data_IF_989922404556
#
_entry.id   IF_989922404556
#
_cell.length_a   1.000
_cell.length_b   1.000
_cell.length_c   1.000
_cell.angle_alpha   90.00
_cell.angle_beta   90.00
_cell.angle_gamma   90.00
#
_symmetry.space_group_name_H-M   'P 1'
#
loop_
_entity.id
_entity.type
_entity.pdbx_description
1 polymer ?
#
# COMPACT_ATOMS: atom_id res chain seq x y z
N UNK A 1 -34.93 -31.91 13.01
CA UNK A 1 -34.33 -31.04 12.74
C UNK A 1 -33.97 -30.45 13.81
N UNK A 2 -34.41 -29.93 14.59
CA UNK A 2 -34.28 -28.98 16.23
C UNK A 2 -32.33 -29.09 16.68
N UNK A 3 -32.16 -30.82 16.77
CA UNK A 3 -30.60 -31.52 17.13
C UNK A 3 -29.54 -30.96 15.76
N UNK A 4 -29.93 -31.26 14.48
CA UNK A 4 -29.33 -30.80 13.89
C UNK A 4 -29.00 -29.59 13.38
N UNK A 5 -30.03 -28.16 13.58
CA UNK A 5 -29.65 -27.63 13.71
C UNK A 5 -28.56 -26.70 14.93
N UNK A 6 -28.88 -27.13 15.98
CA UNK A 6 -27.96 -26.84 17.16
C UNK A 6 -26.55 -27.32 16.60
N UNK A 7 -26.54 -28.53 16.33
CA UNK A 7 -25.28 -29.12 15.74
C UNK A 7 -24.10 -28.20 14.84
N UNK A 8 -25.25 -27.63 13.66
CA UNK A 8 -24.73 -26.79 12.66
C UNK A 8 -24.47 -25.22 13.14
N UNK A 9 -25.50 -24.78 14.53
CA UNK A 9 -24.80 -23.47 15.02
C UNK A 9 -23.67 -23.90 15.84
N UNK A 10 -23.01 -24.62 16.52
CA UNK A 10 -21.90 -25.10 16.98
C UNK A 10 -21.27 -25.06 16.24
N UNK A 11 -20.97 -26.07 14.72
CA UNK A 11 -20.34 -26.31 13.56
C UNK A 11 -19.77 -24.60 14.14
N UNK A 12 -20.81 -23.94 12.71
CA UNK A 12 -20.36 -22.45 12.40
C UNK A 12 -20.13 -21.62 13.49
N UNK A 13 -20.27 -21.41 14.84
CA UNK A 13 -19.24 -20.95 15.71
C UNK A 13 -17.93 -21.29 16.17
N UNK A 14 -17.85 -22.88 16.12
CA UNK A 14 -16.10 -22.99 16.06
C UNK A 14 -15.60 -22.52 14.96
N UNK A 15 -16.31 -22.26 13.30
CA UNK A 15 -15.48 -22.32 12.44
C UNK A 15 -15.14 -21.01 12.39
N UNK A 16 -16.17 -19.51 12.95
CA UNK A 16 -15.62 -18.58 12.88
C UNK A 16 -15.28 -18.35 13.83
N UNK A 17 -14.72 -18.54 15.52
CA UNK A 17 -14.09 -18.43 16.18
C UNK A 17 -12.70 -18.35 15.39
N UNK A 18 -12.58 -19.91 14.80
CA UNK A 18 -10.82 -20.62 14.11
C UNK A 18 -10.60 -19.17 12.84
N UNK A 19 -11.71 -18.69 11.67
CA UNK A 19 -11.58 -17.29 11.69
C UNK A 19 -10.75 -16.33 12.17
N UNK A 20 -11.65 -15.76 12.95
CA UNK A 20 -11.00 -15.13 13.55
C UNK A 20 -9.76 -15.10 14.54
N UNK A 21 -9.45 -16.47 14.57
CA UNK A 21 -7.70 -16.52 15.78
C UNK A 21 -7.36 -16.79 14.42
N UNK A 22 -7.37 -17.06 13.32
CA UNK A 22 -6.27 -17.38 12.22
C UNK A 22 -6.04 -15.40 11.46
N UNK A 23 -7.11 -14.71 11.54
CA UNK A 23 -7.10 -12.92 11.37
C UNK A 23 -5.85 -12.62 12.49
N UNK A 24 -6.45 -12.70 13.43
CA UNK A 24 -5.39 -12.28 14.60
C UNK A 24 -3.99 -13.06 14.63
N UNK A 25 -3.90 -14.15 14.28
CA UNK A 25 -2.43 -14.57 14.30
C UNK A 25 -1.71 -14.45 13.09
N UNK A 26 -2.20 -13.74 11.34
CA UNK A 26 -1.40 -13.64 10.90
C UNK A 26 -1.28 -11.98 10.13
N UNK A 27 -2.35 -11.30 11.17
CA UNK A 27 -1.83 -9.39 11.32
C UNK A 27 -0.62 -9.41 11.49
N UNK A 28 -0.43 -8.20 10.47
CA UNK A 28 0.45 -7.37 11.34
C UNK A 28 0.29 -6.04 11.88
N UNK A 29 0.40 -5.84 12.88
CA UNK A 29 0.07 -5.06 13.84
C UNK A 29 1.49 -3.49 13.35
N UNK A 30 1.08 -2.31 13.56
CA UNK A 30 1.55 -1.06 13.14
C UNK A 30 2.78 -1.60 14.71
N UNK A 31 3.67 -1.12 14.88
CA UNK A 31 4.90 -0.80 15.85
C UNK A 31 4.15 0.59 16.48
N UNK A 32 4.60 0.87 17.92
CA UNK A 32 4.42 2.21 18.67
C UNK A 32 4.61 3.37 17.78
N UNK A 33 3.66 3.83 16.62
CA UNK A 33 3.79 4.81 15.68
C UNK A 33 3.23 5.76 16.36
N UNK A 34 3.51 6.80 16.71
CA UNK A 34 3.44 8.25 17.33
C UNK A 34 2.61 8.97 16.30
N UNK A 35 1.37 9.47 16.65
CA UNK A 35 0.65 10.56 16.02
C UNK A 35 0.97 11.63 16.22
N UNK A 36 1.56 12.22 15.14
CA UNK A 36 1.61 14.10 14.85
C UNK A 36 0.37 14.67 14.72
N UNK A 37 0.17 15.74 15.03
CA UNK A 37 -0.57 16.70 14.85
C UNK A 37 -0.94 17.14 13.41
N UNK A 38 -0.29 16.94 12.59
CA UNK A 38 -0.67 16.92 10.41
C UNK A 38 -1.13 15.85 10.44
N UNK A 39 -1.56 14.64 11.29
CA UNK A 39 -1.78 13.24 10.96
C UNK A 39 -3.52 12.76 11.73
N UNK A 40 -4.13 12.86 10.61
CA UNK A 40 -5.48 12.88 11.54
C UNK A 40 -6.45 11.38 10.76
N UNK A 41 -7.81 11.08 11.29
CA UNK A 41 -7.91 9.51 10.98
C UNK A 41 -9.32 10.08 10.25
N UNK A 42 -9.95 9.42 9.33
CA UNK A 42 -11.59 9.51 9.20
C UNK A 42 -12.19 7.98 8.80
N UNK A 43 -13.01 7.95 8.07
CA UNK A 43 -13.74 6.60 7.84
C UNK A 43 -12.83 6.01 6.85
N UNK A 44 -11.80 6.21 5.65
CA UNK A 44 -11.49 6.01 5.02
C UNK A 44 -10.28 5.66 5.12
N UNK A 45 -9.47 6.30 6.14
CA UNK A 45 -8.23 5.74 6.80
C UNK A 45 -7.40 6.78 7.42
N UNK A 46 -5.98 7.21 7.69
CA UNK A 46 -5.51 7.95 7.86
C UNK A 46 -5.49 9.43 6.17
N UNK A 47 -4.76 10.35 6.92
CA UNK A 47 -4.32 11.47 6.19
C UNK A 47 -3.12 11.88 7.34
N UNK A 48 -2.35 12.57 6.57
CA UNK A 48 -0.88 13.32 6.60
C UNK A 48 -1.23 14.36 5.58
N UNK A 49 -1.67 15.43 5.97
CA UNK A 49 -1.89 17.07 5.68
C UNK A 49 -0.21 17.45 5.53
N UNK A 50 0.05 18.39 4.32
CA UNK A 50 1.28 19.51 4.23
C UNK A 50 0.16 20.88 3.62
N UNK A 51 1.14 21.62 3.99
CA UNK A 51 0.85 22.91 3.51
C UNK A 51 0.81 23.33 2.34
N UNK A 52 0.40 23.74 1.22
CA UNK A 52 0.46 23.94 -0.49
C UNK A 52 1.14 22.64 -1.35
N UNK A 53 0.33 21.89 -1.12
CA UNK A 53 0.67 20.27 -1.44
C UNK A 53 1.28 20.49 -2.87
N UNK A 54 2.10 19.65 -3.36
CA UNK A 54 2.66 19.29 -4.76
C UNK A 54 1.57 18.50 -5.69
N UNK A 55 1.20 17.55 -5.33
CA UNK A 55 0.30 16.59 -5.63
C UNK A 55 -0.51 15.53 -4.28
N UNK A 56 -1.47 15.34 -4.18
CA UNK A 56 -2.30 13.84 -3.34
C UNK A 56 -1.85 12.55 -3.74
N UNK A 57 -1.24 11.88 -2.80
CA UNK A 57 -1.23 10.46 -2.95
C UNK A 57 -2.36 9.89 -1.84
N UNK A 58 -2.79 8.63 -2.90
CA UNK A 58 -3.60 7.75 -1.84
C UNK A 58 -2.90 6.61 -2.00
N UNK A 59 -2.63 5.97 -0.75
CA UNK A 59 -1.86 4.75 -0.61
C UNK A 59 -2.68 3.51 0.24
N UNK A 60 -2.91 2.39 -0.94
CA UNK A 60 -3.19 1.47 -0.25
C UNK A 60 -2.04 0.55 1.15
N UNK A 61 -2.75 0.25 1.68
CA UNK A 61 -2.05 -1.04 2.72
C UNK A 61 -1.42 -2.27 1.93
N UNK A 62 -0.63 -3.01 2.80
CA UNK A 62 -0.71 -3.98 2.49
C UNK A 62 -1.39 -5.29 3.00
N UNK A 63 -1.24 -6.56 2.35
CA UNK A 63 -2.47 -7.76 2.72
C UNK A 63 -2.04 -7.90 3.81
N UNK A 64 -3.13 -8.03 5.21
CA UNK A 64 -3.06 -8.08 6.64
C UNK A 64 -2.12 -7.36 7.01
N UNK A 65 -1.48 -5.99 6.74
CA UNK A 65 -1.09 -5.11 7.40
C UNK A 65 -2.01 -3.71 7.74
N UNK A 66 -1.56 -3.31 9.00
CA UNK A 66 -1.96 -2.53 10.09
C UNK A 66 -2.22 -0.76 9.09
N UNK A 67 -2.98 -0.11 8.96
CA UNK A 67 -2.77 1.01 7.92
C UNK A 67 -1.99 2.01 8.51
N UNK A 68 -2.13 2.07 9.74
CA UNK A 68 -1.14 3.00 11.01
C UNK A 68 0.09 2.59 10.55
N UNK A 69 0.68 1.62 10.25
CA UNK A 69 1.86 1.40 9.89
C UNK A 69 2.63 2.04 8.76
N UNK A 70 2.13 2.50 7.82
CA UNK A 70 2.86 3.23 6.78
C UNK A 70 2.82 5.00 7.50
N UNK A 71 2.35 5.17 8.50
CA UNK A 71 2.48 6.73 8.68
C UNK A 71 3.81 7.05 8.94
N UNK A 72 4.45 6.39 9.12
CA UNK A 72 5.92 7.07 9.39
C UNK A 72 6.40 7.23 7.68
N UNK A 73 6.71 6.41 6.99
CA UNK A 73 7.03 6.10 5.61
C UNK A 73 6.16 7.79 4.78
N UNK A 74 4.82 8.09 5.44
CA UNK A 74 3.74 8.78 4.88
C UNK A 74 4.20 10.22 5.31
N UNK A 75 4.95 10.46 6.89
CA UNK A 75 5.73 11.55 7.37
C UNK A 75 6.92 11.54 6.78
N UNK A 76 7.63 10.70 6.41
CA UNK A 76 8.93 11.26 4.86
C UNK A 76 8.43 11.43 3.35
N UNK A 77 7.53 11.30 2.89
CA UNK A 77 6.86 11.72 1.98
C UNK A 77 6.42 13.35 1.97
N UNK A 78 5.59 13.20 2.80
CA UNK A 78 4.62 14.79 3.17
C UNK A 78 6.34 15.91 3.42
N UNK A 79 7.34 15.52 4.17
CA UNK A 79 8.40 16.00 4.43
C UNK A 79 9.03 16.82 2.90
N UNK A 80 8.48 15.85 1.74
CA UNK A 80 8.83 16.10 0.18
C UNK A 80 7.62 17.15 -0.08
N UNK A 81 6.71 17.75 0.58
CA UNK A 81 5.19 18.30 0.34
C UNK A 81 4.18 17.84 -0.94
N UNK A 82 3.99 16.80 -0.23
CA UNK A 82 3.08 15.11 -0.88
C UNK A 82 1.94 14.93 0.51
N UNK A 83 0.53 15.35 0.24
CA UNK A 83 -0.23 14.75 1.22
C UNK A 83 -0.36 13.44 1.08
N UNK A 84 -0.67 12.86 1.71
CA UNK A 84 -0.92 11.02 2.01
C UNK A 84 -2.18 10.64 2.61
N UNK A 85 -3.03 10.17 1.53
CA UNK A 85 -4.20 9.37 2.43
C UNK A 85 -3.72 7.94 2.57
N UNK A 86 -3.70 7.28 3.31
CA UNK A 86 -3.41 5.82 4.00
C UNK A 86 -4.79 4.60 3.90
N UNK A 87 -5.06 4.10 3.03
CA UNK A 87 -6.53 3.78 3.04
C UNK A 87 -6.57 2.68 4.06
N UNK A 88 -7.64 2.43 5.19
CA UNK A 88 -7.87 1.76 6.11
C UNK A 88 -8.57 0.83 5.46
N UNK A 89 -8.70 -0.74 5.06
CA UNK A 89 -9.71 -1.35 4.50
C UNK A 89 -10.04 -2.48 5.67
N UNK A 90 -11.31 -3.31 5.00
CA UNK A 90 -11.68 -4.50 5.85
C UNK A 90 -10.85 -5.64 6.12
N UNK A 91 -10.75 -5.94 7.08
CA UNK A 91 -10.22 -7.53 7.47
C UNK A 91 -8.12 -6.89 6.89
N UNK A 92 -7.87 -5.39 6.89
CA UNK A 92 -6.18 -5.07 6.62
C UNK A 92 -6.15 -5.60 4.80
N UNK A 93 -7.42 -5.87 4.12
CA UNK A 93 -6.87 -6.10 2.99
C UNK A 93 -7.83 -5.19 1.72
N UNK A 94 -6.44 -4.79 1.40
CA UNK A 94 -6.94 -3.51 0.54
C UNK A 94 -8.03 -3.58 -0.82
N UNK A 95 -8.15 -5.17 -0.90
CA UNK A 95 -9.19 -5.43 -1.97
C UNK A 95 -10.66 -5.17 -1.76
N UNK A 96 -10.78 -5.36 -0.26
CA UNK A 96 -12.18 -4.94 0.16
C UNK A 96 -12.36 -3.26 -0.04
N UNK A 97 -11.57 -2.55 0.08
CA UNK A 97 -11.36 -1.02 0.27
C UNK A 97 -10.98 -0.63 -1.36
N UNK A 98 -11.03 -1.12 -2.52
CA UNK A 98 -11.30 -0.74 -3.98
C UNK A 98 -11.63 0.41 -4.41
N UNK A 99 -12.64 1.12 -3.96
CA UNK A 99 -13.47 2.13 -4.24
C UNK A 99 -13.01 3.43 -3.61
N UNK A 100 -12.32 3.07 -2.06
CA UNK A 100 -12.29 4.41 -1.51
C UNK A 100 -11.04 5.51 -2.06
N UNK A 101 -10.25 5.04 -2.88
CA UNK A 101 -9.43 5.95 -3.68
C UNK A 101 -10.40 7.03 -4.47
N UNK A 102 -11.35 5.91 -5.13
CA UNK A 102 -12.49 6.96 -5.69
C UNK A 102 -13.31 7.81 -5.31
N UNK A 103 -13.75 7.30 -3.82
CA UNK A 103 -14.48 7.91 -3.28
C UNK A 103 -14.00 9.24 -2.15
N UNK A 104 -12.29 9.24 -2.25
CA UNK A 104 -11.82 10.28 -1.40
C UNK A 104 -11.23 11.39 -2.59
N UNK A 105 -11.10 10.89 -4.27
CA UNK A 105 -11.22 11.44 -5.37
C UNK A 105 -12.28 12.59 -5.38
N UNK A 106 -13.39 11.93 -5.37
CA UNK A 106 -14.85 12.50 -6.05
C UNK A 106 -15.20 13.58 -4.11
N UNK A 107 -14.81 13.03 -3.14
CA UNK A 107 -14.97 13.69 -2.23
C UNK A 107 -14.37 15.50 -2.09
N UNK A 108 -13.19 15.26 -2.10
CA UNK A 108 -11.72 16.25 -2.17
C UNK A 108 -11.95 16.82 -3.45
N UNK A 109 -12.67 16.47 -4.38
CA UNK A 109 -12.39 16.86 -5.60
C UNK A 109 -10.86 16.72 -6.43
N UNK A 110 -10.24 16.07 -6.03
CA UNK A 110 -9.10 15.88 -6.20
C UNK A 110 -8.29 15.74 -7.97
N UNK A 111 -7.11 16.62 -7.85
CA UNK A 111 -6.95 16.68 -9.38
C UNK A 111 -5.25 16.12 -9.22
N UNK A 112 -4.47 15.29 -10.16
CA UNK A 112 -3.12 14.60 -10.23
C UNK A 112 -2.92 13.98 -9.27
N UNK A 113 -3.63 12.57 -8.85
CA UNK A 113 -3.69 12.30 -8.09
C UNK A 113 -2.72 10.54 -7.87
N UNK A 114 -2.04 10.41 -7.45
CA UNK A 114 -0.72 9.32 -7.53
C UNK A 114 -1.39 8.28 -6.55
N UNK A 115 -1.50 6.98 -7.02
CA UNK A 115 -2.01 5.85 -6.64
C UNK A 115 -0.41 5.07 -5.98
N UNK A 116 -0.79 4.76 -4.60
CA UNK A 116 0.46 4.29 -4.27
C UNK A 116 0.12 2.62 -4.01
N UNK A 117 0.41 2.11 -3.21
CA UNK A 117 0.62 0.77 -2.65
C UNK A 117 1.65 -0.48 -2.50
N UNK A 118 1.81 -0.60 -1.14
CA UNK A 118 2.13 -1.80 -1.11
C UNK A 118 1.85 -3.02 -1.01
N UNK A 119 2.56 -4.35 -1.39
CA UNK A 119 2.63 -5.28 -1.98
C UNK A 119 1.35 -5.52 -2.65
N UNK A 120 0.33 -6.78 -1.99
CA UNK A 120 -1.03 -6.49 -2.19
C UNK A 120 -1.82 -5.19 -2.68
N UNK A 121 -1.45 -4.09 -2.11
CA UNK A 121 -2.09 -2.71 -2.42
C UNK A 121 -1.63 -1.94 -3.14
N UNK A 122 -0.40 -2.55 -3.76
CA UNK A 122 0.37 -1.81 -4.79
C UNK A 122 -0.43 -2.57 -6.32
N UNK A 123 -0.69 -3.67 -6.20
CA UNK A 123 -1.64 -4.14 -7.39
C UNK A 123 -2.93 -4.25 -7.26
N UNK A 124 -3.59 -3.53 -5.98
CA UNK A 124 -4.91 -3.39 -5.98
C UNK A 124 -4.85 -1.78 -6.68
N UNK A 125 -3.82 -0.93 -6.03
CA UNK A 125 -3.63 0.51 -6.80
C UNK A 125 -3.65 0.74 -8.34
N UNK A 126 -2.95 0.20 -8.78
CA UNK A 126 -2.86 -0.46 -9.99
C UNK A 126 -3.81 -0.49 -11.10
N UNK A 127 -4.55 -1.48 -10.34
CA UNK A 127 -5.87 -1.45 -10.99
C UNK A 127 -6.58 -0.63 -11.26
N UNK A 128 -6.88 0.26 -9.91
CA UNK A 128 -7.82 1.43 -9.69
C UNK A 128 -6.94 2.36 -10.53
N UNK A 129 -6.08 2.49 -10.81
CA UNK A 129 -5.11 4.03 -11.68
C UNK A 129 -5.78 3.86 -12.78
N UNK A 130 -6.47 2.83 -13.72
CA UNK A 130 -6.52 2.34 -15.21
C UNK A 130 -8.33 2.82 -15.19
N UNK A 131 -8.88 3.08 -14.37
CA UNK A 131 -10.06 3.27 -14.31
C UNK A 131 -10.52 4.86 -14.00
N UNK A 132 -9.39 5.45 -13.88
CA UNK A 132 -9.55 6.80 -13.27
C UNK A 132 -8.70 8.00 -13.48
N UNK A 133 -9.52 9.16 -14.19
CA UNK A 133 -8.62 10.01 -15.10
C UNK A 133 -8.18 11.00 -14.13
N UNK A 134 -8.67 11.05 -13.07
CA UNK A 134 -7.71 12.05 -12.16
C UNK A 134 -6.19 11.74 -11.95
N UNK A 135 -6.18 10.29 -12.09
CA UNK A 135 -5.04 9.32 -11.69
C UNK A 135 -3.64 9.95 -12.62
N UNK A 136 -2.20 10.54 -12.34
CA UNK A 136 -1.61 10.92 -13.25
C UNK A 136 0.02 10.14 -13.05
N UNK A 137 -0.03 9.37 -12.13
CA UNK A 137 1.03 8.26 -11.40
C UNK A 137 0.62 7.19 -10.73
N UNK A 138 1.14 6.09 -10.76
CA UNK A 138 1.54 4.94 -10.12
C UNK A 138 2.95 4.72 -8.94
N UNK A 139 2.59 4.52 -7.78
CA UNK A 139 3.95 4.11 -7.37
C UNK A 139 3.64 2.32 -6.04
N UNK A 140 4.84 1.51 -7.09
CA UNK A 140 4.53 0.68 -6.43
C UNK A 140 5.90 0.31 -5.48
N UNK A 141 4.99 -0.37 -4.14
CA UNK A 141 6.40 -0.62 -3.29
C UNK A 141 6.37 -2.19 -3.22
N UNK A 142 7.06 -3.01 -3.51
CA UNK A 142 7.56 -4.24 -2.93
C UNK A 142 6.13 -4.79 -4.17
N UNK A 143 5.98 -4.08 -5.44
CA UNK A 143 4.76 -4.78 -5.82
C UNK A 143 4.69 -4.73 -7.64
N UNK A 144 3.76 -5.27 -8.16
CA UNK A 144 3.83 -5.30 -9.50
C UNK A 144 2.02 -5.39 -9.92
N UNK A 145 1.64 -5.38 -11.17
CA UNK A 145 0.07 -4.87 -11.47
C UNK A 145 0.10 -6.39 -11.84
N UNK A 146 -1.42 -6.89 -11.30
CA UNK A 146 -1.70 -8.25 -11.90
C UNK A 146 -1.65 -8.50 -13.31
N UNK A 147 -1.96 -9.58 -13.93
CA UNK A 147 -2.03 -10.56 -15.02
C UNK A 147 -3.42 -9.62 -15.73
N UNK A 148 -4.36 -9.25 -15.42
CA UNK A 148 -5.45 -8.35 -15.67
C UNK A 148 -5.59 -7.27 -15.69
N UNK A 149 -4.65 -5.98 -15.44
CA UNK A 149 -3.45 -4.88 -15.39
C UNK A 149 -2.72 -4.28 -16.30
N UNK A 150 -2.89 -3.96 -17.56
CA UNK A 150 -2.20 -3.42 -18.17
C UNK A 150 -1.80 -2.18 -17.97
N UNK A 151 -1.04 -1.06 -17.98
CA UNK A 151 -0.70 0.09 -17.86
C UNK A 151 0.31 0.09 -19.18
N UNK A 152 0.78 -1.01 -20.04
CA UNK A 152 1.84 -0.43 -20.96
C UNK A 152 1.40 0.95 -21.95
N UNK A 153 0.20 0.81 -21.99
CA UNK A 153 -0.38 2.07 -22.89
C UNK A 153 -0.58 3.53 -22.36
N UNK A 154 -0.15 3.30 -21.28
CA UNK A 154 -0.90 5.10 -20.11
C UNK A 154 0.11 5.56 -20.53
N UNK A 155 -0.42 6.75 -20.63
CA UNK A 155 0.77 8.00 -20.00
C UNK A 155 1.05 8.48 -18.74
N UNK A 156 0.72 7.09 -17.75
CA UNK A 156 0.78 7.27 -16.37
C UNK A 156 1.94 7.54 -15.92
N UNK A 157 3.12 8.46 -15.07
CA UNK A 157 4.20 8.14 -14.38
C UNK A 157 3.99 6.75 -13.99
N UNK A 158 4.92 5.88 -14.06
CA UNK A 158 4.73 4.74 -13.14
C UNK A 158 6.41 4.41 -12.01
N UNK A 159 6.46 4.34 -11.05
CA UNK A 159 7.61 4.09 -10.10
C UNK A 159 7.60 2.89 -9.90
N UNK A 160 8.23 2.00 -9.54
CA UNK A 160 8.62 0.54 -9.09
C UNK A 160 9.99 0.67 -8.17
N UNK A 161 9.42 0.24 -7.45
CA UNK A 161 10.74 0.29 -6.02
C UNK A 161 10.39 -0.99 -5.17
N UNK A 162 11.40 -1.51 -5.37
CA UNK A 162 12.15 -3.08 -4.17
C UNK A 162 13.38 -3.02 -3.72
N UNK A 163 13.49 -3.56 -2.74
CA UNK A 163 14.42 -4.26 -2.04
C UNK A 163 14.76 -5.16 -2.66
N UNK A 164 16.27 -4.72 -2.53
CA UNK A 164 17.20 -6.15 -3.11
C UNK A 164 17.40 -7.28 -1.71
N UNK A 165 17.11 -6.88 -0.49
CA UNK A 165 16.65 -8.07 0.36
C UNK A 165 14.92 -8.56 0.48
N UNK A 166 14.31 -8.05 -0.41
CA UNK A 166 12.83 -8.30 -0.67
C UNK A 166 12.86 -10.09 -1.15
N UNK A 167 12.31 -10.86 0.01
CA UNK A 167 12.36 -12.52 -0.45
C UNK A 167 11.07 -13.04 -0.23
N UNK A 168 10.00 -12.08 0.00
CA UNK A 168 8.61 -11.92 0.01
C UNK A 168 7.60 -11.59 -1.35
N UNK A 169 8.24 -10.42 -2.22
CA UNK A 169 7.75 -10.52 -3.42
C UNK A 169 7.88 -11.55 -4.44
N UNK A 170 6.96 -11.92 -5.22
CA UNK A 170 7.20 -12.98 -6.24
C UNK A 170 7.86 -12.41 -7.42
N UNK A 171 9.75 -13.01 -7.28
CA UNK A 171 10.33 -11.94 -8.28
C UNK A 171 9.95 -12.47 -9.95
N UNK A 172 9.25 -13.78 -10.40
CA UNK A 172 8.68 -14.34 -11.57
C UNK A 172 7.97 -13.47 -11.86
N UNK A 173 6.65 -13.23 -11.21
CA UNK A 173 5.76 -12.21 -11.19
C UNK A 173 5.88 -10.94 -11.55
N UNK A 174 7.01 -10.47 -10.48
CA UNK A 174 7.59 -9.16 -10.73
C UNK A 174 8.23 -8.70 -12.56
N UNK A 175 8.99 -9.40 -12.62
CA UNK A 175 9.57 -9.62 -13.74
C UNK A 175 9.14 -10.04 -14.91
N UNK A 176 7.58 -10.65 -15.02
CA UNK A 176 6.84 -10.94 -15.75
C UNK A 176 5.86 -9.86 -15.80
N UNK A 177 5.76 -8.99 -15.12
CA UNK A 177 4.88 -7.60 -15.24
C UNK A 177 5.49 -6.45 -15.70
N UNK A 178 6.53 -6.49 -16.20
CA UNK A 178 7.12 -5.50 -16.96
C UNK A 178 6.39 -5.61 -18.37
N UNK A 179 6.33 -6.54 -18.75
CA UNK A 179 5.39 -6.06 -19.98
C UNK A 179 4.08 -5.11 -19.91
N UNK A 180 3.33 -5.15 -18.84
CA UNK A 180 2.22 -4.68 -18.58
C UNK A 180 2.66 -2.94 -17.71
N UNK A 181 3.99 -2.57 -18.14
CA UNK A 181 4.22 -1.36 -17.83
C UNK A 181 4.48 -0.18 -18.82
N UNK A 182 4.52 0.66 -18.26
CA UNK A 182 5.03 1.58 -19.89
C UNK A 182 6.38 1.78 -19.81
N UNK A 183 6.72 1.90 -20.52
CA UNK A 183 8.13 1.45 -21.08
C UNK A 183 8.87 3.08 -20.42
N UNK A 184 8.23 4.24 -19.96
CA UNK A 184 8.76 5.29 -19.02
C UNK A 184 9.05 5.19 -17.81
N UNK A 185 8.20 3.54 -17.42
CA UNK A 185 8.73 3.14 -15.60
C UNK A 185 10.12 3.14 -15.40
N UNK A 186 10.04 4.07 -14.04
CA UNK A 186 11.32 4.31 -13.03
C UNK A 186 11.33 3.22 -12.33
N UNK A 187 12.15 2.15 -12.45
CA UNK A 187 12.48 0.82 -11.69
C UNK A 187 13.56 1.12 -10.79
N UNK A 188 13.51 1.26 -9.02
CA UNK A 188 14.21 1.40 -8.71
C UNK A 188 14.61 0.35 -7.16
N UNK A 189 16.29 0.10 -6.99
CA UNK A 189 16.11 -0.95 -6.74
C UNK A 189 16.97 -0.61 -4.90
N UNK A 190 16.28 -0.26 -4.12
CA UNK A 190 16.40 0.06 -2.50
C UNK A 190 17.67 -1.09 -1.92
N UNK A 191 19.00 -0.52 -2.08
CA UNK A 191 20.09 -1.59 -1.70
C UNK A 191 20.21 -1.28 -0.11
N UNK A 192 19.71 -2.90 0.66
CA UNK A 192 20.01 -3.21 1.60
C UNK A 192 18.28 -3.40 2.61
N UNK A 193 17.68 -2.63 1.50
CA UNK A 193 16.02 -2.92 2.03
C UNK A 193 15.53 -4.00 1.46
N UNK A 194 14.14 -4.61 2.26
CA UNK A 194 13.78 -5.63 2.61
C UNK A 194 12.04 -5.21 2.38
N UNK A 195 10.77 -6.20 1.70
CA UNK A 195 9.49 -6.25 2.03
C UNK A 195 8.91 -5.67 3.54
N UNK A 196 9.33 -5.62 4.52
CA UNK A 196 8.67 -5.04 5.60
C UNK A 196 8.70 -4.18 6.00
N UNK A 197 9.92 -3.36 5.69
CA UNK A 197 10.30 -2.13 5.85
C UNK A 197 9.60 -0.78 5.32
N UNK A 198 8.61 -1.55 4.34
CA UNK A 198 7.94 -0.40 3.45
C UNK A 198 6.83 0.01 4.63
N UNK A 199 6.86 -0.44 5.61
CA UNK A 199 5.92 0.25 6.94
C UNK A 199 6.63 -0.75 8.33
N UNK A 200 5.92 0.24 9.18
CA UNK A 200 6.46 -0.35 10.73
C UNK A 200 5.86 -1.16 11.18
N UNK A 201 5.44 -2.63 10.86
CA UNK A 201 4.72 -3.65 11.45
C UNK A 201 5.69 -4.52 11.98
N UNK A 202 7.29 -4.52 11.94
CA UNK A 202 7.82 -5.75 12.40
C UNK A 202 8.37 -6.10 11.17
N UNK A 203 8.93 -7.36 11.70
CA UNK A 203 9.34 -7.89 10.48
C UNK A 203 8.34 -9.02 10.00
N UNK A 204 8.57 -8.93 8.76
CA UNK A 204 7.63 -10.48 8.06
C UNK A 204 8.18 -11.46 7.61
N UNK A 205 7.43 -12.91 8.16
CA UNK A 205 8.05 -14.13 8.02
C UNK A 205 8.11 -14.52 6.48
N UNK A 206 9.07 -14.63 6.30
CA UNK A 206 9.86 -15.41 5.15
C UNK A 206 10.51 -14.27 4.01
N UNK A 207 10.83 -13.04 4.58
CA UNK A 207 10.95 -11.63 4.12
C UNK A 207 12.64 -12.23 4.31
N UNK A 208 13.58 -11.38 3.61
CA UNK A 208 15.26 -11.02 4.08
C UNK A 208 15.16 -10.14 5.06
N UNK A 209 16.48 -10.53 5.35
CA UNK A 209 17.06 -8.86 6.37
C UNK A 209 17.39 -8.23 6.13
N UNK A 210 16.62 -6.89 6.10
CA UNK A 210 17.39 -5.70 5.76
C UNK A 210 18.85 -5.38 6.34
N UNK A 211 19.47 -4.66 5.68
CA UNK A 211 20.92 -4.46 6.10
C UNK A 211 21.10 -2.65 6.52
N UNK A 212 19.56 -1.67 6.13
CA UNK A 212 19.95 -0.49 6.32
C UNK A 212 18.37 -0.11 7.40
N UNK A 213 18.49 1.33 8.27
CA UNK A 213 17.38 0.67 8.93
C UNK A 213 15.91 1.09 8.08
N UNK A 214 14.94 1.07 8.65
CA UNK A 214 13.37 1.45 8.16
C UNK A 214 13.23 2.78 7.98
N UNK A 215 13.91 3.78 8.62
CA UNK A 215 14.24 5.03 8.82
C UNK A 215 15.08 5.55 6.85
N UNK A 216 16.06 4.70 6.70
CA UNK A 216 16.94 5.14 5.82
C UNK A 216 16.22 4.67 4.21
N UNK A 217 15.26 3.25 4.40
CA UNK A 217 14.32 2.77 3.31
C UNK A 217 13.49 4.18 3.39
N UNK A 218 12.41 5.12 4.36
CA UNK A 218 11.46 5.45 3.93
C UNK A 218 12.14 6.45 3.15
N UNK A 219 13.28 7.30 4.01
CA UNK A 219 13.71 8.29 3.06
C UNK A 219 14.07 8.33 1.69
N UNK A 220 14.90 6.75 1.43
CA UNK A 220 14.45 6.50 -0.03
C UNK A 220 13.47 6.72 -1.19
N UNK A 221 12.74 5.78 -0.68
CA UNK A 221 11.25 6.11 -0.88
C UNK A 221 10.85 7.36 -1.09
N UNK A 222 11.07 8.78 -0.25
CA UNK A 222 10.49 10.14 -0.61
C UNK A 222 11.25 10.47 -1.40
N UNK A 223 12.07 10.33 -1.19
CA UNK A 223 13.14 10.98 -2.00
C UNK A 223 12.88 10.61 -4.03
N UNK A 224 12.60 9.56 -3.98
CA UNK A 224 12.69 8.93 -5.48
C UNK A 224 10.73 9.22 -6.04
N UNK A 225 9.87 9.50 -4.94
CA UNK A 225 8.96 9.64 -5.44
C UNK A 225 8.56 11.45 -5.19
N UNK A 226 9.24 12.40 -4.86
CA UNK A 226 9.63 13.97 -4.80
C UNK A 226 10.40 13.55 -6.17
N UNK A 227 11.58 12.96 -6.62
CA UNK A 227 12.04 13.10 -7.97
C UNK A 227 11.22 12.57 -9.14
N UNK A 228 9.97 12.01 -9.21
CA UNK A 228 9.06 11.22 -10.21
C UNK A 228 8.43 12.54 -10.17
N UNK A 229 7.92 12.84 -9.06
CA UNK A 229 6.38 13.56 -8.95
C UNK A 229 6.43 15.03 -8.64
N UNK A 230 7.67 15.50 -7.99
CA UNK A 230 7.66 17.07 -8.26
C UNK A 230 7.28 17.83 -9.82
N UNK A 231 6.75 18.83 -9.12
CA UNK A 231 6.31 20.19 -10.05
C UNK A 231 7.11 20.74 -10.58
#
# INVERSE_FOLDING_TARGET
MKKLLKILGIIFVGLMITIILGYYNFRYTAEDVGVKNNMTQDEYGWFVDVPNEQATIIMYQGALVDAKAYLPLAASIAEKGFDIYIMDSWFDLPIFGINQAQNIIEREQLQNVILMGHSLGGVVGSQVALSNSNVEGVVLLASYPAEGTDLSNSTMKVLSIVGNQDQVINRENYDNSEIRLPATTQKVVIDGGNHSQFGDYGFQKGDGIATISKEAQWQQVADEVCQMFSK
#
